data_IF_900516423786
#
_entry.id   IF_900516423786
#
_cell.length_a   1.000
_cell.length_b   1.000
_cell.length_c   1.000
_cell.angle_alpha   90.00
_cell.angle_beta   90.00
_cell.angle_gamma   90.00
#
_symmetry.space_group_name_H-M   'P 1'
#
loop_
_entity.id
_entity.type
_entity.pdbx_description
1 polymer ?
#
# COMPACT_ATOMS: atom_id res chain seq x y z
N UNK A 1 -15.75 14.75 8.27
CA UNK A 1 -14.57 14.20 7.98
C UNK A 1 -15.74 12.70 7.90
N UNK A 2 -16.70 12.54 8.99
CA UNK A 2 -17.85 11.13 9.13
C UNK A 2 -18.03 11.18 8.12
N UNK A 3 -18.89 11.69 7.36
CA UNK A 3 -20.16 12.04 6.11
C UNK A 3 -19.50 11.18 4.66
N UNK A 4 -18.18 11.18 4.69
CA UNK A 4 -17.74 10.73 3.43
C UNK A 4 -17.29 9.36 3.09
N UNK A 5 -17.35 8.86 4.69
CA UNK A 5 -16.73 7.46 4.86
C UNK A 5 -17.95 7.00 5.06
N UNK A 6 -19.53 7.30 5.25
CA UNK A 6 -20.46 6.61 5.21
C UNK A 6 -21.24 6.64 3.73
N UNK A 7 -20.79 7.21 3.00
CA UNK A 7 -21.50 6.64 1.95
C UNK A 7 -20.49 5.49 1.52
N UNK A 8 -19.51 4.96 1.73
CA UNK A 8 -18.28 3.59 1.22
C UNK A 8 -18.44 2.66 2.81
N UNK A 9 -19.34 2.75 3.56
CA UNK A 9 -19.52 2.19 4.56
C UNK A 9 -21.22 1.53 4.12
N UNK A 10 -22.07 2.04 3.74
CA UNK A 10 -23.48 1.43 2.76
C UNK A 10 -23.20 0.87 1.92
N UNK A 11 -23.23 -0.58 1.83
CA UNK A 11 -23.22 -1.12 0.39
C UNK A 11 -24.42 -0.59 -0.78
N UNK A 12 -25.51 -0.16 0.18
CA UNK A 12 -27.16 0.32 -0.27
C UNK A 12 -26.18 1.89 -0.87
N UNK A 13 -25.83 2.40 -1.02
CA UNK A 13 -25.42 3.25 -1.47
C UNK A 13 -24.22 3.39 -2.53
N UNK A 14 -23.59 2.73 -2.21
CA UNK A 14 -22.47 2.07 -3.26
C UNK A 14 -23.10 1.61 -4.60
N UNK A 15 -24.34 0.98 -4.04
CA UNK A 15 -24.98 0.15 -5.56
C UNK A 15 -25.15 1.69 -6.38
N UNK A 16 -25.72 2.54 -5.95
CA UNK A 16 -26.18 3.50 -6.56
C UNK A 16 -25.35 4.29 -7.50
N UNK A 17 -23.86 4.00 -6.86
CA UNK A 17 -22.83 4.93 -7.77
C UNK A 17 -22.36 4.16 -8.70
N UNK A 18 -22.28 4.26 -10.02
CA UNK A 18 -21.23 3.56 -10.82
C UNK A 18 -20.14 3.08 -10.87
N UNK A 19 -19.61 2.13 -11.39
CA UNK A 19 -18.52 1.36 -11.39
C UNK A 19 -17.34 2.76 -11.40
N UNK A 20 -17.48 3.05 -12.61
CA UNK A 20 -15.97 4.42 -12.41
C UNK A 20 -16.04 5.22 -11.84
N UNK A 21 -17.01 5.65 -11.13
CA UNK A 21 -17.56 6.58 -9.79
C UNK A 21 -17.15 6.16 -8.64
N UNK A 22 -17.28 4.57 -7.90
CA UNK A 22 -16.76 4.08 -6.96
C UNK A 22 -14.82 3.90 -6.92
N UNK A 23 -14.20 3.75 -8.29
CA UNK A 23 -13.04 4.01 -8.40
C UNK A 23 -12.59 5.19 -8.37
N UNK A 24 -13.38 6.26 -9.37
CA UNK A 24 -12.62 7.48 -8.76
C UNK A 24 -13.04 8.04 -7.22
N UNK A 25 -13.75 7.83 -6.60
CA UNK A 25 -13.94 7.74 -5.24
C UNK A 25 -12.78 7.23 -3.76
N UNK A 26 -13.03 5.64 -4.25
CA UNK A 26 -11.76 5.28 -3.36
C UNK A 26 -10.29 5.83 -4.25
N UNK A 27 -9.87 6.47 -5.07
CA UNK A 27 -8.97 7.44 -5.26
C UNK A 27 -8.75 8.46 -5.05
N UNK A 28 -10.15 8.99 -4.89
CA UNK A 28 -9.78 10.07 -3.46
C UNK A 28 -9.84 10.46 -2.05
N UNK A 29 -10.22 9.01 -1.28
CA UNK A 29 -10.15 8.79 -0.20
C UNK A 29 -9.10 8.25 0.02
N UNK A 30 -8.28 7.78 -0.91
CA UNK A 30 -6.94 7.32 -0.34
C UNK A 30 -5.81 8.68 -0.80
N UNK A 31 -6.29 9.52 -1.37
CA UNK A 31 -5.43 10.82 -1.78
C UNK A 31 -6.09 11.42 -0.60
N UNK A 32 -7.13 11.63 0.43
CA UNK A 32 -7.20 12.21 1.74
C UNK A 32 -6.65 11.46 2.71
N UNK A 33 -5.92 10.07 2.89
CA UNK A 33 -5.86 9.49 3.79
C UNK A 33 -6.53 8.89 4.49
N UNK A 34 -7.56 8.86 4.24
CA UNK A 34 -8.75 8.72 5.41
C UNK A 34 -9.25 6.95 4.84
N UNK A 35 -8.43 5.88 6.14
CA UNK A 35 -8.48 4.52 6.04
C UNK A 35 -9.72 4.24 6.69
N UNK A 36 -10.67 2.86 6.49
CA UNK A 36 -11.60 2.60 6.69
C UNK A 36 -11.44 1.12 6.35
N UNK A 37 -11.30 0.33 7.22
CA UNK A 37 -11.72 -1.22 6.75
C UNK A 37 -12.95 -1.51 6.21
N UNK A 38 -14.14 -1.05 6.55
CA UNK A 38 -15.82 -1.42 6.31
C UNK A 38 -15.55 -0.47 4.52
N UNK A 39 -15.59 0.41 4.47
CA UNK A 39 -15.03 1.23 3.55
C UNK A 39 -14.72 0.68 2.57
N UNK A 40 -13.33 0.13 2.87
CA UNK A 40 -12.29 -0.43 1.84
C UNK A 40 -13.09 -1.55 1.27
N UNK A 41 -13.01 -2.51 2.49
CA UNK A 41 -14.05 -3.98 2.21
C UNK A 41 -15.01 -4.29 1.05
N UNK A 42 -16.31 -2.87 1.26
CA UNK A 42 -17.48 -2.88 0.46
C UNK A 42 -17.06 -2.39 -0.90
N UNK A 43 -16.07 -1.66 -1.19
CA UNK A 43 -16.13 -0.68 -2.68
C UNK A 43 -14.67 -1.65 -3.13
N UNK A 44 -14.11 -2.53 -2.43
CA UNK A 44 -13.69 -3.66 -3.13
C UNK A 44 -14.36 -4.37 -3.58
N UNK A 45 -15.53 -5.02 -2.60
CA UNK A 45 -16.52 -5.73 -3.36
C UNK A 45 -17.16 -5.59 -4.24
N UNK A 46 -17.41 -4.14 -4.72
CA UNK A 46 -18.36 -3.77 -5.62
C UNK A 46 -17.27 -3.81 -7.37
N UNK A 47 -16.08 -3.19 -6.66
CA UNK A 47 -15.02 -2.90 -8.11
C UNK A 47 -14.83 -4.69 -8.48
N UNK A 48 -14.67 -5.61 -7.39
CA UNK A 48 -14.33 -7.13 -7.61
C UNK A 48 -15.23 -7.72 -9.06
N UNK A 49 -16.83 -7.43 -8.69
CA UNK A 49 -18.03 -7.85 -9.41
C UNK A 49 -17.41 -7.30 -10.27
N UNK A 50 -17.17 -6.27 -10.94
CA UNK A 50 -17.11 -5.18 -12.68
C UNK A 50 -15.76 -5.06 -12.77
N UNK A 51 -14.92 -5.77 -12.19
CA UNK A 51 -13.34 -5.79 -12.49
C UNK A 51 -12.80 -5.93 -14.15
N UNK A 52 -13.52 -6.51 -14.76
CA UNK A 52 -13.69 -7.07 -16.14
C UNK A 52 -13.96 -5.64 -17.00
N UNK A 53 -14.92 -4.22 -16.91
CA UNK A 53 -14.90 -3.31 -17.78
C UNK A 53 -13.72 -2.40 -17.75
N UNK A 54 -12.49 -2.79 -17.07
CA UNK A 54 -11.83 -2.05 -16.79
C UNK A 54 -10.42 -2.37 -18.37
N UNK A 55 -10.55 -1.60 -19.15
CA UNK A 55 -10.23 -2.02 -20.85
C UNK A 55 -8.72 -1.49 -20.92
N UNK A 56 -8.50 -0.23 -19.96
CA UNK A 56 -6.89 0.24 -20.26
C UNK A 56 -6.54 0.02 -18.92
N UNK A 57 -5.00 0.14 -18.82
CA UNK A 57 -4.17 -0.04 -17.95
C UNK A 57 -4.41 1.20 -16.61
N UNK A 58 -4.60 2.45 -17.67
CA UNK A 58 -4.84 3.98 -16.35
C UNK A 58 -5.35 3.71 -15.17
N UNK A 59 -7.13 3.45 -15.85
CA UNK A 59 -8.36 3.01 -15.03
C UNK A 59 -8.05 2.35 -14.29
N UNK A 60 -7.54 1.13 -14.32
CA UNK A 60 -6.94 -0.13 -13.59
C UNK A 60 -6.03 0.53 -12.45
N UNK A 61 -4.85 1.21 -12.93
CA UNK A 61 -3.69 1.89 -12.19
C UNK A 61 -4.07 2.08 -11.38
N UNK A 62 -4.80 3.22 -11.26
CA UNK A 62 -5.40 4.26 -10.35
C UNK A 62 -5.89 3.59 -9.00
N UNK A 63 -6.98 2.70 -9.01
CA UNK A 63 -7.95 1.95 -8.28
C UNK A 63 -6.95 0.76 -7.50
N UNK A 64 -5.75 0.31 -8.33
CA UNK A 64 -5.16 -0.56 -7.94
C UNK A 64 -3.88 0.11 -6.59
N UNK A 65 -3.65 1.65 -7.28
CA UNK A 65 -2.68 1.99 -6.25
C UNK A 65 -3.86 2.45 -4.89
N UNK A 66 -4.34 3.12 -5.23
CA UNK A 66 -5.53 3.33 -4.16
C UNK A 66 -5.68 2.25 -3.20
N UNK A 67 -5.83 0.88 -3.30
CA UNK A 67 -5.82 0.04 -2.75
C UNK A 67 -4.41 -0.22 -1.82
N UNK A 68 -3.52 -0.11 -2.95
CA UNK A 68 -1.70 -0.33 -2.34
C UNK A 68 -1.64 0.46 -1.02
N UNK A 69 -1.99 1.78 -1.42
CA UNK A 69 -1.53 3.20 -0.30
C UNK A 69 -2.19 3.33 0.79
N UNK A 70 -3.71 2.38 0.57
CA UNK A 70 -4.12 2.45 1.92
C UNK A 70 -4.26 1.05 2.80
N UNK A 71 -3.04 0.21 2.50
CA UNK A 71 -2.50 -1.29 3.29
C UNK A 71 -3.39 -1.77 3.45
N UNK A 72 -4.64 -1.69 2.73
CA UNK A 72 -5.63 -2.52 3.18
C UNK A 72 -5.47 -3.61 2.05
N UNK A 73 -5.53 -4.64 2.22
CA UNK A 73 -5.33 -6.37 1.21
C UNK A 73 -6.71 -7.15 1.23
N UNK A 74 -6.87 -7.48 -0.12
CA UNK A 74 -8.89 -8.34 -0.22
C UNK A 74 -8.16 -9.38 -1.30
N UNK A 75 -8.30 -10.55 -0.71
CA UNK A 75 -7.43 -11.59 -1.98
C UNK A 75 -8.17 -11.50 -2.99
N UNK A 76 -9.93 -11.35 -2.89
CA UNK A 76 -10.57 -11.57 -4.03
C UNK A 76 -10.41 -10.07 -4.91
N UNK A 77 -10.52 -9.28 -4.72
CA UNK A 77 -10.09 -8.11 -5.62
C UNK A 77 -8.79 -7.55 -5.90
N UNK A 78 -7.71 -8.58 -5.49
CA UNK A 78 -6.28 -8.97 -5.58
C UNK A 78 -6.51 -9.66 -6.72
N UNK A 79 -6.91 -11.21 -6.49
CA UNK A 79 -6.92 -11.96 -7.75
C UNK A 79 -7.68 -11.37 -9.01
N UNK A 80 -8.54 -10.96 -8.92
CA UNK A 80 -9.51 -10.38 -10.09
C UNK A 80 -8.47 -9.33 -11.04
N UNK A 81 -7.71 -8.32 -9.97
CA UNK A 81 -7.27 -7.34 -10.64
C UNK A 81 -5.77 -7.48 -10.78
N UNK A 82 -5.39 -8.57 -10.75
CA UNK A 82 -4.12 -9.54 -11.51
C UNK A 82 -4.59 -10.12 -12.76
N UNK A 83 -5.59 -10.62 -12.77
CA UNK A 83 -6.46 -11.50 -13.70
C UNK A 83 -6.45 -10.13 -14.97
N UNK A 84 -7.28 -8.83 -14.77
CA UNK A 84 -7.71 -8.07 -15.42
C UNK A 84 -5.83 -7.38 -16.06
N UNK A 85 -5.28 -7.40 -15.12
CA UNK A 85 -4.11 -6.60 -15.52
C UNK A 85 -3.07 -7.71 -16.52
N UNK A 86 -3.55 -9.17 -16.39
CA UNK A 86 -2.91 -10.03 -17.17
C UNK A 86 -3.61 -9.64 -18.78
N UNK A 87 -5.16 -9.47 -18.54
CA UNK A 87 -5.56 -9.59 -19.83
C UNK A 87 -5.43 -8.40 -20.70
N UNK A 88 -4.53 -7.20 -19.95
CA UNK A 88 -4.26 -5.98 -20.67
C UNK A 88 -3.04 -6.16 -21.21
N UNK A 89 -2.11 -7.02 -21.14
CA UNK A 89 -0.36 -7.07 -21.30
C UNK A 89 0.03 -7.17 -22.83
N UNK A 90 -1.08 -7.67 -23.52
CA UNK A 90 -0.99 -8.05 -24.93
C UNK A 90 -1.79 -6.40 -25.72
N UNK A 91 -2.52 -5.79 -24.98
CA UNK A 91 -3.18 -4.45 -25.55
C UNK A 91 -1.90 -3.43 -26.31
N UNK A 92 -2.77 -2.71 -27.50
CA UNK A 92 -2.02 -1.85 -27.55
C UNK A 92 -1.23 -0.86 -26.79
N UNK A 93 -1.95 -0.52 -25.56
CA UNK A 93 -1.73 0.41 -24.51
C UNK A 93 -0.38 -0.06 -23.85
N UNK A 94 0.68 0.33 -24.14
CA UNK A 94 2.16 0.56 -23.69
C UNK A 94 2.50 1.63 -22.68
N UNK A 95 1.63 2.08 -22.00
CA UNK A 95 1.95 3.52 -21.26
C UNK A 95 2.38 2.90 -20.01
N UNK A 96 3.77 2.95 -19.71
CA UNK A 96 4.58 2.55 -18.72
C UNK A 96 4.75 3.11 -17.65
N UNK A 97 3.67 4.17 -17.33
CA UNK A 97 3.11 5.08 -16.33
C UNK A 97 1.88 4.65 -15.73
N UNK A 98 1.04 4.07 -16.30
CA UNK A 98 0.16 3.22 -15.63
C UNK A 98 0.72 1.71 -15.05
N UNK A 99 1.41 0.86 -16.34
CA UNK A 99 2.10 -0.29 -15.90
C UNK A 99 2.92 -0.59 -14.93
N UNK A 100 4.21 0.68 -14.75
CA UNK A 100 4.85 0.84 -13.11
C UNK A 100 4.00 1.41 -12.24
N UNK A 101 2.85 1.72 -12.13
CA UNK A 101 1.86 1.57 -11.52
C UNK A 101 0.89 0.57 -10.59
N UNK A 102 0.73 0.00 -11.50
CA UNK A 102 0.21 -1.67 -11.74
C UNK A 102 0.87 -2.54 -11.11
N UNK A 103 2.14 -2.55 -11.44
CA UNK A 103 3.52 -3.41 -10.82
C UNK A 103 3.29 -3.71 -9.16
N UNK A 104 3.70 -1.98 -8.87
CA UNK A 104 4.62 -2.03 -7.65
C UNK A 104 3.02 -2.06 -6.85
N UNK A 105 1.54 -1.47 -7.15
CA UNK A 105 0.65 -2.01 -6.60
C UNK A 105 0.17 -3.49 -5.98
N UNK A 106 0.86 -3.82 -7.17
CA UNK A 106 0.09 -5.59 -6.80
C UNK A 106 1.24 -6.37 -5.90
N UNK A 107 2.57 -5.37 -5.96
CA UNK A 107 3.88 -6.51 -5.17
C UNK A 107 3.74 -5.76 -3.81
N UNK A 108 2.89 -4.64 -3.40
CA UNK A 108 2.12 -4.38 -1.75
C UNK A 108 1.67 -4.73 -1.48
N UNK A 109 0.75 -5.33 -2.44
CA UNK A 109 -0.26 -6.10 -2.11
C UNK A 109 -0.05 -7.29 -1.58
N UNK A 110 0.84 -7.65 -2.25
CA UNK A 110 1.34 -9.18 -1.76
C UNK A 110 1.99 -10.12 -2.76
N UNK A 111 1.36 -10.09 -4.51
CA UNK A 111 1.63 -10.69 -5.42
C UNK A 111 3.13 -11.09 -5.81
N UNK A 112 3.53 -12.31 -5.76
CA UNK A 112 5.23 -12.04 -6.30
C UNK A 112 5.25 -12.91 -7.25
N UNK A 113 6.21 -12.94 -8.15
CA UNK A 113 6.38 -13.63 -9.51
C UNK A 113 6.93 -14.75 -9.03
N UNK A 114 7.73 -15.61 -7.69
CA UNK A 114 7.71 -16.34 -7.88
C UNK A 114 6.56 -18.04 -7.14
N UNK A 115 5.29 -17.05 -6.80
CA UNK A 115 4.06 -17.49 -6.29
C UNK A 115 3.21 -17.54 -7.51
N UNK A 116 3.31 -16.45 -8.05
CA UNK A 116 1.68 -16.21 -9.42
C UNK A 116 2.59 -16.26 -10.26
N UNK A 117 2.42 -17.35 -11.72
CA UNK A 117 2.46 -16.65 -12.89
C UNK A 117 2.27 -15.86 -13.79
N UNK A 118 0.97 -15.23 -13.43
CA UNK A 118 0.47 -14.27 -13.91
C UNK A 118 0.99 -12.96 -13.54
N UNK A 119 1.58 -13.25 -12.24
CA UNK A 119 2.42 -11.91 -11.71
C UNK A 119 3.73 -12.15 -12.69
N UNK A 120 4.38 -12.84 -12.50
CA UNK A 120 5.62 -13.55 -13.65
C UNK A 120 5.23 -12.60 -15.02
N UNK A 121 4.12 -12.92 -15.69
CA UNK A 121 4.04 -12.24 -17.28
C UNK A 121 4.15 -10.61 -16.52
N UNK A 122 3.56 -10.20 -16.25
CA UNK A 122 3.60 -8.66 -15.64
C UNK A 122 4.78 -8.43 -16.07
N UNK A 123 5.88 -8.67 -15.19
CA UNK A 123 7.29 -8.24 -15.05
C UNK A 123 7.83 -8.08 -15.91
N UNK A 124 7.38 -9.64 -16.69
CA UNK A 124 8.29 -9.97 -17.56
C UNK A 124 8.08 -8.66 -19.05
N UNK A 125 6.59 -8.57 -19.05
CA UNK A 125 6.19 -7.24 -20.22
C UNK A 125 6.69 -5.86 -19.86
N UNK A 126 6.65 -5.08 -18.24
CA UNK A 126 7.30 -4.82 -17.94
C UNK A 126 8.67 -3.66 -18.00
N UNK A 127 9.25 -5.13 -17.79
CA UNK A 127 10.88 -5.30 -18.13
C UNK A 127 10.82 -4.85 -19.60
N UNK A 128 10.12 -4.95 -20.62
CA UNK A 128 10.24 -4.51 -22.03
C UNK A 128 9.76 -3.42 -22.35
N UNK A 129 8.81 -2.85 -21.64
CA UNK A 129 8.84 -1.17 -21.80
C UNK A 129 9.91 0.01 -21.79
N UNK A 130 10.05 0.92 -22.33
CA UNK A 130 10.92 2.36 -22.32
C UNK A 130 10.55 2.62 -20.68
N UNK A 131 12.34 3.01 -20.36
CA UNK A 131 12.04 3.38 -18.88
C UNK A 131 11.37 5.01 -18.90
N UNK A 132 10.43 4.82 -17.81
CA UNK A 132 9.42 6.06 -17.63
C UNK A 132 10.23 7.48 -17.10
N UNK A 133 10.27 8.84 -18.02
CA UNK A 133 10.58 9.49 -17.92
C UNK A 133 11.12 10.48 -16.32
N UNK A 134 9.30 10.49 -15.61
CA UNK A 134 8.76 10.98 -14.97
C UNK A 134 9.46 10.19 -13.48
N UNK A 135 10.33 10.71 -12.60
CA UNK A 135 11.38 10.39 -11.69
C UNK A 135 10.11 9.58 -10.55
N UNK A 136 8.79 9.68 -10.69
CA UNK A 136 7.55 8.97 -9.56
C UNK A 136 7.23 7.61 -10.30
N UNK A 137 7.49 7.61 -11.23
CA UNK A 137 7.20 5.65 -12.02
C UNK A 137 8.98 5.35 -11.88
N UNK A 138 9.82 5.70 -11.99
CA UNK A 138 11.43 5.53 -12.13
C UNK A 138 11.14 4.85 -10.57
N UNK A 139 10.46 5.56 -9.69
CA UNK A 139 10.53 5.46 -8.25
C UNK A 139 9.97 4.12 -7.49
N UNK A 140 8.83 3.84 -8.10
CA UNK A 140 7.84 2.68 -8.28
C UNK A 140 8.98 1.23 -8.59
N UNK A 141 9.27 1.58 -10.02
CA UNK A 141 9.87 -0.02 -10.57
C UNK A 141 11.09 0.47 -10.24
N UNK A 142 11.91 1.22 -9.41
CA UNK A 142 13.21 0.62 -8.53
C UNK A 142 12.68 0.31 -7.29
N UNK A 143 11.28 0.68 -6.50
CA UNK A 143 10.84 -0.58 -5.37
C UNK A 143 10.29 -1.75 -6.09
N UNK A 144 10.09 -2.01 -6.62
CA UNK A 144 10.00 -3.37 -7.14
C UNK A 144 11.02 -3.69 -7.42
N UNK A 145 11.94 -3.36 -8.50
CA UNK A 145 12.89 -4.29 -8.34
C UNK A 145 13.63 -4.63 -7.05
N UNK A 146 13.85 -3.82 -5.73
CA UNK A 146 14.42 -3.99 -4.71
C UNK A 146 13.18 -5.15 -4.16
N UNK A 147 12.12 -5.20 -4.28
CA UNK A 147 11.74 -6.58 -4.15
C UNK A 147 11.96 -7.72 -4.91
N UNK A 148 11.98 -8.00 -5.95
CA UNK A 148 12.15 -8.58 -6.63
C UNK A 148 13.70 -9.43 -6.66
N UNK A 149 14.66 -8.41 -6.29
CA UNK A 149 16.32 -9.11 -6.16
C UNK A 149 16.62 -8.91 -7.46
N UNK A 150 17.92 -9.63 -7.18
CA UNK A 150 19.25 -9.07 -8.32
C UNK A 150 18.68 -10.54 -9.63
N UNK A 151 17.88 -11.37 -9.60
CA UNK A 151 17.71 -12.24 -10.24
C UNK A 151 16.35 -11.70 -11.62
N UNK A 152 15.82 -10.53 -10.92
CA UNK A 152 14.84 -10.42 -11.93
C UNK A 152 14.75 -9.69 -13.43
N UNK A 153 14.45 -9.56 -14.04
CA UNK A 153 14.08 -8.81 -15.35
C UNK A 153 14.25 -7.28 -15.01
N UNK A 154 14.30 -6.91 -13.67
CA UNK A 154 13.50 -5.28 -13.47
C UNK A 154 15.00 -4.86 -13.03
N UNK A 155 16.07 -5.48 -12.33
CA UNK A 155 17.69 -5.21 -12.47
C UNK A 155 17.58 -4.60 -12.83
N UNK A 156 17.85 -3.78 -14.56
CA UNK A 156 18.25 -2.71 -15.06
C UNK A 156 17.50 -1.18 -14.02
N UNK A 157 17.06 -1.39 -13.31
CA UNK A 157 15.90 0.18 -12.71
C UNK A 157 16.92 0.28 -11.70
N UNK A 158 17.32 -0.82 -10.87
CA UNK A 158 18.70 -0.89 -9.66
C UNK A 158 20.11 0.26 -10.05
N UNK A 159 19.87 -0.01 -11.37
CA UNK A 159 21.72 0.46 -11.93
C UNK A 159 21.28 1.15 -12.56
N UNK A 160 20.68 1.84 -13.05
CA UNK A 160 19.87 3.15 -13.82
C UNK A 160 20.39 4.12 -13.06
N UNK A 161 21.00 5.23 -13.89
CA UNK A 161 21.63 6.24 -13.44
C UNK A 161 20.33 7.32 -12.52
N UNK A 162 19.69 7.04 -13.15
CA UNK A 162 18.15 7.76 -11.74
C UNK A 162 18.04 6.86 -10.55
N UNK A 163 18.44 5.95 -10.34
CA UNK A 163 18.53 5.17 -9.30
C UNK A 163 19.45 5.86 -8.00
N UNK A 164 20.06 6.22 -8.23
CA UNK A 164 20.77 7.69 -7.54
C UNK A 164 20.20 8.78 -6.71
N UNK A 165 19.43 9.30 -7.78
CA UNK A 165 18.43 10.02 -7.81
C UNK A 165 17.09 10.37 -6.55
N UNK A 166 16.85 8.99 -6.63
CA UNK A 166 15.44 8.01 -6.67
C UNK A 166 15.84 7.53 -4.63
N UNK A 167 17.25 7.44 -4.99
CA UNK A 167 17.38 6.95 -3.38
C UNK A 167 17.24 7.64 -2.62
N UNK A 168 16.29 6.99 -1.59
CA UNK A 168 15.94 7.22 -0.43
C UNK A 168 17.01 6.95 0.48
N UNK A 169 17.43 7.48 2.05
CA UNK A 169 18.02 6.51 2.97
C UNK A 169 17.46 5.26 2.82
N UNK A 170 18.30 4.06 3.32
CA UNK A 170 18.04 3.06 3.65
C UNK A 170 16.76 2.95 4.15
N UNK A 171 15.68 1.85 3.58
CA UNK A 171 14.51 1.81 3.93
C UNK A 171 14.82 1.20 5.94
N UNK A 172 14.63 1.66 6.72
CA UNK A 172 14.65 1.47 8.10
C UNK A 172 13.95 0.24 8.26
N UNK A 173 14.62 -0.83 8.13
CA UNK A 173 14.76 -1.96 8.72
C UNK A 173 13.89 -1.97 10.34
N UNK A 174 13.94 -0.53 11.01
CA UNK A 174 13.74 -0.79 12.18
C UNK A 174 12.08 -0.18 12.12
N UNK A 175 11.73 0.43 11.29
CA UNK A 175 10.35 0.37 11.34
C UNK A 175 9.30 -0.41 10.89
N UNK A 176 9.72 -1.96 10.19
CA UNK A 176 8.41 -2.89 10.38
C UNK A 176 9.24 -3.71 11.39
N UNK A 177 10.74 -3.89 11.90
CA UNK A 177 11.31 -4.30 13.28
C UNK A 177 10.39 -3.76 14.14
N UNK A 178 9.87 -3.07 14.65
CA UNK A 178 9.16 -1.56 15.58
C UNK A 178 7.63 -1.84 15.40
N UNK A 179 6.95 -1.85 14.07
CA UNK A 179 6.09 -2.08 13.74
C UNK A 179 5.63 -3.91 14.43
N UNK A 180 6.50 -4.56 13.93
CA UNK A 180 6.76 -6.36 14.27
C UNK A 180 6.73 -6.50 15.55
N UNK A 181 7.25 -5.79 16.30
CA UNK A 181 7.87 -6.07 17.60
C UNK A 181 6.78 -5.51 18.67
N UNK A 182 6.15 -4.24 18.09
CA UNK A 182 4.88 -3.93 19.03
C UNK A 182 3.82 -4.71 18.68
N UNK A 183 3.68 -5.41 17.33
CA UNK A 183 2.16 -6.08 17.08
C UNK A 183 2.64 -7.54 18.09
N UNK A 184 4.30 -8.28 18.32
CA UNK A 184 4.42 -8.71 18.87
C UNK A 184 3.86 -9.09 20.66
N UNK A 185 4.73 -7.90 21.00
CA UNK A 185 4.17 -7.43 22.46
C UNK A 185 2.66 -6.82 22.99
N UNK A 186 2.27 -6.61 21.97
CA UNK A 186 0.66 -6.37 21.66
C UNK A 186 -0.27 -7.40 21.88
N UNK A 187 0.39 -8.11 21.56
CA UNK A 187 -0.18 -9.76 21.33
C UNK A 187 0.00 -10.71 22.31
N UNK A 188 1.39 -10.46 22.99
CA UNK A 188 1.51 -11.00 24.23
C UNK A 188 1.30 -10.80 25.69
N UNK A 189 0.88 -9.46 25.43
CA UNK A 189 0.69 -8.84 26.45
C UNK A 189 -1.22 -8.69 26.75
N UNK A 190 -1.89 -9.60 26.08
CA UNK A 190 -3.60 -9.47 25.82
C UNK A 190 -4.33 -8.53 26.13
N UNK A 191 -3.94 -7.54 25.63
CA UNK A 191 -4.11 -6.16 25.28
C UNK A 191 -5.36 -5.90 24.77
N UNK A 192 -5.88 -6.83 23.58
CA UNK A 192 -6.41 -6.92 22.33
C UNK A 192 -7.96 -6.81 22.79
N UNK A 193 -8.70 -6.04 22.87
CA UNK A 193 -10.07 -6.38 22.14
C UNK A 193 -10.12 -6.44 20.88
N UNK A 194 -9.84 -7.48 20.34
CA UNK A 194 -10.03 -7.68 18.58
C UNK A 194 -10.40 -6.64 17.84
N UNK A 195 -9.71 -5.27 17.84
CA UNK A 195 -9.82 -4.33 16.72
C UNK A 195 -8.44 -3.67 16.61
N UNK A 196 -8.71 -2.67 15.16
CA UNK A 196 -7.40 -2.11 14.43
C UNK A 196 -6.56 -1.40 15.60
N UNK A 197 -5.26 -1.30 15.17
CA UNK A 197 -4.39 -0.05 15.84
C UNK A 197 -4.20 0.84 14.63
N UNK A 198 -4.25 2.04 14.58
CA UNK A 198 -3.68 3.28 14.46
C UNK A 198 -2.13 3.64 14.68
N UNK A 199 -1.19 2.80 14.36
CA UNK A 199 0.48 3.48 14.43
C UNK A 199 0.98 4.47 13.68
N UNK A 200 0.90 5.57 14.10
CA UNK A 200 1.90 6.55 13.86
C UNK A 200 3.04 6.53 14.02
N UNK A 201 4.04 6.37 13.62
CA UNK A 201 5.22 6.74 14.18
C UNK A 201 5.88 8.17 13.09
N UNK A 202 6.20 8.99 14.06
CA UNK A 202 6.32 10.48 13.70
C UNK A 202 8.23 10.66 13.99
N UNK A 203 9.05 10.45 13.29
CA UNK A 203 10.81 10.69 13.56
C UNK A 203 10.58 11.85 13.09
N UNK A 204 10.89 12.82 14.95
CA UNK A 204 11.42 14.09 14.52
C UNK A 204 12.94 13.94 14.05
N UNK A 205 13.32 15.06 13.00
CA UNK A 205 15.09 15.00 12.68
C UNK A 205 15.81 15.57 14.05
N UNK A 206 15.29 16.19 15.47
CA UNK A 206 16.61 16.44 15.96
C UNK A 206 16.15 15.71 17.65
N UNK A 207 15.60 14.46 17.62
CA UNK A 207 15.68 14.16 18.65
C UNK A 207 15.29 12.21 18.27
N UNK A 208 16.20 11.81 18.97
CA UNK A 208 16.20 9.76 19.16
C UNK A 208 14.69 9.66 19.80
N UNK A 209 13.72 9.39 18.75
CA UNK A 209 12.40 8.68 18.07
C UNK A 209 11.69 8.75 19.24
N UNK A 210 10.41 9.75 19.41
CA UNK A 210 9.06 10.08 19.78
C UNK A 210 8.33 9.07 18.99
N UNK A 211 7.77 8.24 19.87
CA UNK A 211 6.52 7.58 19.32
C UNK A 211 5.09 8.06 19.64
N UNK A 212 4.50 8.61 18.87
CA UNK A 212 3.08 9.13 19.75
C UNK A 212 1.76 7.72 19.26
N UNK A 213 1.27 6.89 20.34
CA UNK A 213 0.34 6.28 20.31
C UNK A 213 -0.61 6.16 20.63
N UNK A 214 -1.96 7.24 19.74
CA UNK A 214 -3.21 7.13 19.61
C UNK A 214 -3.98 6.18 19.55
N UNK A 215 -4.55 5.77 21.00
CA UNK A 215 -5.47 4.70 21.49
C UNK A 215 -7.01 5.23 21.41
N UNK A 216 -7.59 4.92 20.46
CA UNK A 216 -9.14 5.47 20.46
C UNK A 216 -9.83 4.74 21.12
N UNK A 217 -10.69 4.46 22.35
CA UNK A 217 -11.80 3.71 22.46
C UNK A 217 -13.14 4.27 22.63
N UNK A 218 -13.78 4.09 21.00
CA UNK A 218 -15.19 4.39 21.19
C UNK A 218 -16.29 3.13 21.74
N UNK A 219 -16.80 4.30 22.65
CA UNK A 219 -17.64 3.49 24.13
C UNK A 219 -17.81 3.99 25.16
N UNK A 220 -17.98 4.95 25.63
CA UNK A 220 -18.26 6.14 26.67
C UNK A 220 -18.43 7.62 26.35
N UNK A 221 -19.53 7.83 26.19
CA UNK A 221 -20.10 9.61 26.22
C UNK A 221 -19.32 10.58 27.04
N UNK A 222 -18.10 10.09 27.30
CA UNK A 222 -17.39 11.30 28.05
C UNK A 222 -16.05 11.69 27.37
N UNK A 223 -15.63 12.55 26.98
CA UNK A 223 -14.41 13.23 26.44
C UNK A 223 -13.19 11.99 26.16
N UNK A 224 -13.05 11.35 25.41
CA UNK A 224 -11.58 10.60 25.29
C UNK A 224 -10.40 11.65 25.86
N UNK A 225 -9.63 11.15 26.83
CA UNK A 225 -8.76 11.73 27.35
C UNK A 225 -7.56 10.90 26.45
N UNK A 226 -6.57 11.56 25.73
CA UNK A 226 -5.77 10.92 25.18
C UNK A 226 -4.56 10.35 25.95
N UNK A 227 -4.96 9.03 26.51
CA UNK A 227 -3.46 8.60 27.32
C UNK A 227 -2.59 8.83 26.29
N UNK A 228 -1.32 9.79 26.74
CA UNK A 228 0.22 9.94 26.33
C UNK A 228 0.88 8.69 26.94
N UNK A 229 1.12 7.41 26.53
CA UNK A 229 2.29 6.82 27.07
C UNK A 229 3.48 7.38 26.60
N UNK A 230 4.30 7.57 27.25
CA UNK A 230 5.92 7.40 26.61
C UNK A 230 6.75 6.33 26.73
N UNK A 231 6.68 5.44 26.03
CA UNK A 231 7.85 4.44 25.39
C UNK A 231 8.80 4.77 25.08
N UNK A 232 10.00 4.81 25.74
CA UNK A 232 11.43 5.29 25.90
C UNK A 232 12.14 3.93 25.52
N UNK A 233 12.19 3.86 24.13
CA UNK A 233 13.09 2.53 23.47
C UNK A 233 14.52 2.54 24.06
N UNK A 234 14.84 2.74 25.17
CA UNK A 234 16.40 2.70 25.82
C UNK A 234 17.47 1.86 24.34
N UNK A 235 17.57 2.30 23.59
CA UNK A 235 19.03 1.31 22.17
C UNK A 235 20.06 1.54 23.70
N UNK A 236 20.71 0.04 24.08
CA UNK A 236 22.23 0.16 24.51
C UNK A 236 22.49 0.60 23.27
N UNK A 237 23.56 1.76 23.12
CA UNK A 237 24.55 1.26 22.24
C UNK A 237 25.94 0.96 22.96
N UNK A 238 25.94 -0.52 22.36
CA UNK A 238 26.92 -1.27 22.88
C UNK A 238 28.88 -0.34 22.20
N UNK A 239 29.24 -0.09 23.14
CA UNK A 239 30.32 0.41 22.95
C UNK A 239 31.22 -0.48 23.51
N UNK A 240 32.31 -1.23 22.54
CA UNK A 240 32.96 -2.19 22.24
C UNK A 240 33.09 -3.31 20.52
N UNK A 241 33.47 -3.26 19.71
CA UNK A 241 35.01 -3.14 20.11
C UNK A 241 35.86 -2.44 18.66
N UNK A 242 36.75 -1.89 19.13
CA UNK A 242 38.69 -2.27 18.73
C UNK A 242 39.27 -3.54 18.31
#
# INVERSE_FOLDING_TARGET
MAMVCDIGRDPFMLDKISFWQTGQFLAAVSRLNLFDEKLYSNVADVITKDMNLYKDPETLASTLWAMAKSGFVQENFVTAALASANSMVNSTNNNMNAWSQILWSLLQQGCHPSTDPQMANIVDFVSKLPVPAHRGHFRRLHQAADVLGEGSPMQKYLTHPLSSATALPPRDNRRNQVSNQIAKCLSESNLLPGRAVDTRVIVSPTCSSILDVAIGAEGSSSAATPVTGLIVAAGETDHRQM
#
